data_IF_044647193301
#
_entry.id   IF_044647193301
#
_cell.length_a   1.000
_cell.length_b   1.000
_cell.length_c   1.000
_cell.angle_alpha   90.00
_cell.angle_beta   90.00
_cell.angle_gamma   90.00
#
_symmetry.space_group_name_H-M   'P 1'
#
loop_
_entity.id
_entity.type
_entity.pdbx_description
1 polymer ?
#
# COMPACT_ATOMS: atom_id res chain seq x y z
N UNK A 1 -17.42 22.83 -3.76
CA UNK A 1 -15.71 23.43 -3.86
C UNK A 1 -15.53 22.46 -3.32
N UNK A 2 -15.35 20.86 -3.49
CA UNK A 2 -14.35 20.14 -2.75
C UNK A 2 -13.32 20.70 -3.19
N UNK A 3 -12.08 20.45 -1.51
CA UNK A 3 -10.72 20.90 -1.44
C UNK A 3 -9.98 19.39 -2.32
N UNK A 4 -9.03 20.48 -2.79
CA UNK A 4 -8.46 18.91 -3.60
C UNK A 4 -7.22 18.62 -2.38
N UNK A 5 -7.55 16.96 -2.13
CA UNK A 5 -7.30 16.15 -1.15
C UNK A 5 -6.43 15.74 -1.71
N UNK A 6 -5.27 16.55 -1.39
CA UNK A 6 -3.86 15.91 -2.04
C UNK A 6 -3.49 14.82 -1.82
N UNK A 7 -3.64 14.27 -2.54
CA UNK A 7 -3.96 12.49 -2.80
C UNK A 7 -2.43 12.06 -2.76
N UNK A 8 -2.10 11.74 -1.81
CA UNK A 8 -0.33 11.16 -1.19
C UNK A 8 -0.71 9.71 -2.36
N UNK A 9 0.70 9.46 -3.25
CA UNK A 9 0.33 8.37 -3.36
C UNK A 9 1.71 7.66 -3.13
N UNK A 10 1.97 6.34 -2.94
CA UNK A 10 2.93 5.84 -2.65
C UNK A 10 3.21 4.61 -4.02
N UNK A 11 4.53 4.75 -3.92
CA UNK A 11 4.76 3.36 -4.58
C UNK A 11 5.09 1.80 -4.06
N UNK A 12 5.34 0.89 -4.74
CA UNK A 12 5.48 -0.48 -4.45
C UNK A 12 6.90 -0.43 -3.06
N UNK A 13 7.99 0.13 -3.59
CA UNK A 13 8.86 0.04 -2.90
C UNK A 13 8.64 1.16 -1.20
N UNK A 14 7.86 2.07 -1.56
CA UNK A 14 7.73 2.68 -0.10
C UNK A 14 6.73 2.31 0.94
N UNK A 15 5.73 0.90 0.24
CA UNK A 15 4.87 0.31 0.58
C UNK A 15 6.07 -1.08 1.27
N UNK A 16 7.01 -1.52 0.49
CA UNK A 16 8.05 -2.91 0.98
C UNK A 16 8.98 -2.15 2.29
N UNK A 17 8.96 -0.93 2.42
CA UNK A 17 10.19 -0.43 3.38
C UNK A 17 9.26 -0.39 4.59
N UNK A 18 7.41 -0.25 4.65
CA UNK A 18 6.65 0.03 5.75
C UNK A 18 6.26 -1.69 6.30
N UNK A 19 6.44 -2.63 5.17
CA UNK A 19 6.42 -4.10 5.94
C UNK A 19 7.39 -4.57 6.10
N UNK A 20 8.48 -3.42 6.54
CA UNK A 20 10.23 -3.99 7.16
C UNK A 20 11.20 -4.09 5.93
N UNK A 21 11.19 -3.56 5.02
CA UNK A 21 11.87 -2.99 3.94
C UNK A 21 11.96 -4.91 3.15
N UNK A 22 10.70 -5.27 2.72
CA UNK A 22 10.43 -6.54 2.33
C UNK A 22 10.60 -6.88 0.91
N UNK A 23 11.15 -8.14 0.09
CA UNK A 23 11.46 -7.97 -0.92
C UNK A 23 10.17 -7.80 -1.79
N UNK A 24 10.31 -7.98 -2.97
CA UNK A 24 9.18 -7.85 -4.38
C UNK A 24 8.15 -9.10 -4.40
N UNK A 25 9.42 -10.64 -4.19
CA UNK A 25 8.72 -11.66 -4.20
C UNK A 25 7.86 -11.93 -2.76
N UNK A 26 8.63 -11.47 -1.58
CA UNK A 26 7.46 -11.25 -0.56
C UNK A 26 6.32 -10.64 -0.84
N UNK A 27 6.45 -9.69 -1.12
CA UNK A 27 5.24 -8.41 -1.36
C UNK A 27 4.14 -8.98 -1.96
N UNK A 28 4.38 -9.97 -3.30
CA UNK A 28 3.43 -10.75 -3.89
C UNK A 28 2.74 -11.79 -3.20
N UNK A 29 3.73 -12.46 -2.30
CA UNK A 29 3.26 -13.54 -1.69
C UNK A 29 2.21 -13.68 -0.55
N UNK A 30 2.44 -12.15 -0.03
CA UNK A 30 1.63 -11.23 1.40
C UNK A 30 0.02 -11.00 0.28
N UNK A 31 0.36 -10.23 -0.77
CA UNK A 31 -1.37 -10.28 -1.13
C UNK A 31 -1.85 -11.20 -2.25
N UNK A 32 -1.02 -12.04 -2.46
CA UNK A 32 -2.19 -13.71 -2.59
C UNK A 32 -2.48 -14.50 -1.19
N UNK A 33 -1.70 -14.07 -0.52
CA UNK A 33 -2.26 -14.65 0.75
C UNK A 33 -3.46 -13.49 1.36
N UNK A 34 -3.14 -12.11 1.41
CA UNK A 34 -4.64 -11.29 1.91
C UNK A 34 -5.53 -11.72 1.30
N UNK A 35 -5.52 -11.96 -0.37
CA UNK A 35 -6.69 -12.27 -1.21
C UNK A 35 -7.28 -13.55 -0.69
N UNK A 36 -6.29 -14.07 -0.60
CA UNK A 36 -6.93 -15.98 -0.22
C UNK A 36 -7.67 -15.78 1.33
N UNK A 37 -7.50 -15.00 2.16
CA UNK A 37 -7.87 -14.20 3.49
C UNK A 37 -9.61 -13.53 3.40
N UNK A 38 -10.06 -13.24 2.11
CA UNK A 38 -10.82 -12.46 1.52
C UNK A 38 -10.59 -10.95 2.05
N UNK A 39 -9.43 -10.46 2.14
CA UNK A 39 -8.81 -9.08 2.80
C UNK A 39 -7.89 -8.52 1.71
N UNK A 40 -8.32 -8.20 0.46
CA UNK A 40 -7.18 -8.12 -0.79
C UNK A 40 -6.58 -7.30 -0.52
N UNK A 41 -5.20 -6.51 -0.78
CA UNK A 41 -4.60 -5.40 -0.68
C UNK A 41 -5.15 -4.13 -1.53
N UNK A 42 -4.64 -2.90 -1.39
CA UNK A 42 -5.34 -1.78 -1.99
C UNK A 42 -5.17 -2.20 -3.58
N UNK A 43 -5.48 -1.62 -5.24
CA UNK A 43 -5.56 -1.83 -6.19
C UNK A 43 -4.48 -0.53 -6.26
N UNK A 44 -3.71 -0.38 -7.35
CA UNK A 44 -3.34 1.09 -8.00
C UNK A 44 -4.19 1.34 -8.18
N UNK A 45 -3.48 3.30 -8.21
CA UNK A 45 -3.80 4.27 -8.44
C UNK A 45 -4.13 3.93 -10.48
N UNK A 46 -5.84 3.65 -11.04
CA UNK A 46 -5.69 3.89 -12.36
C UNK A 46 -5.76 5.55 -12.82
N UNK A 47 -5.09 6.47 -12.38
CA UNK A 47 -5.25 7.68 -12.83
C UNK A 47 -4.10 7.95 -13.57
N UNK A 48 -2.93 7.18 -12.60
CA UNK A 48 -1.78 7.04 -12.73
C UNK A 48 -0.80 5.81 -13.73
N UNK A 49 -0.84 5.99 -14.65
CA UNK A 49 0.30 5.20 -15.55
C UNK A 49 1.77 5.63 -15.67
N UNK A 50 2.20 4.98 -14.70
CA UNK A 50 4.02 5.41 -14.35
C UNK A 50 4.85 5.02 -15.73
N UNK A 51 5.05 5.73 -16.62
CA UNK A 51 6.05 5.50 -17.87
C UNK A 51 7.46 4.40 -17.22
N UNK A 52 7.88 4.97 -16.05
CA UNK A 52 8.81 4.19 -15.25
C UNK A 52 8.29 4.57 -14.18
N UNK A 53 9.05 3.21 -13.24
CA UNK A 53 8.71 3.12 -11.81
C UNK A 53 7.50 2.41 -10.65
N UNK A 54 6.96 1.48 -11.81
CA UNK A 54 5.82 0.56 -11.28
C UNK A 54 4.90 1.49 -10.45
N UNK A 55 3.78 0.33 -9.85
CA UNK A 55 2.83 0.77 -9.54
C UNK A 55 2.74 1.75 -8.32
N UNK A 56 1.42 3.00 -8.40
CA UNK A 56 1.18 3.76 -7.28
C UNK A 56 -0.27 3.11 -6.67
N UNK A 57 -0.05 3.80 -5.74
CA UNK A 57 -1.23 2.97 -4.42
C UNK A 57 -1.49 4.77 -3.83
N UNK A 58 -2.99 4.58 -3.47
CA UNK A 58 -3.35 5.28 -2.54
C UNK A 58 -2.87 5.47 -1.48
N UNK A 59 -2.04 6.23 -0.46
CA UNK A 59 -1.17 5.93 0.58
C UNK A 59 -2.47 5.89 1.77
N UNK A 60 -3.39 6.70 2.14
CA UNK A 60 -4.97 6.42 2.49
C UNK A 60 -5.43 5.03 2.53
N UNK A 61 -5.69 4.22 1.45
CA UNK A 61 -5.96 2.88 1.34
C UNK A 61 -4.92 1.85 1.88
N UNK A 62 -3.65 1.98 1.45
CA UNK A 62 -3.00 1.46 1.90
C UNK A 62 -2.57 1.28 3.75
N UNK A 63 -2.35 2.67 4.27
CA UNK A 63 -2.76 2.78 5.72
C UNK A 63 -3.57 2.28 6.51
N UNK A 64 -4.85 2.33 5.72
CA UNK A 64 -6.03 1.77 6.37
C UNK A 64 -6.02 0.46 6.45
N UNK A 65 -5.69 -0.39 5.39
CA UNK A 65 -5.46 -1.62 5.44
C UNK A 65 -4.43 -2.48 6.04
N UNK A 66 -3.04 -1.45 6.42
CA UNK A 66 -2.20 -1.74 7.50
C UNK A 66 -2.41 -1.81 8.61
N UNK A 67 -3.88 -0.84 9.03
CA UNK A 67 -4.37 -0.81 10.61
C UNK A 67 -5.49 -1.74 10.87
N UNK A 68 -6.32 -2.28 9.62
CA UNK A 68 -6.77 -2.99 9.39
C UNK A 68 -5.89 -5.00 9.79
N UNK A 69 -4.91 -4.57 9.82
CA UNK A 69 -3.87 -5.79 9.27
C UNK A 69 -2.90 -5.72 10.95
N UNK A 70 -3.19 -4.91 11.55
CA UNK A 70 -2.54 -4.61 12.56
C UNK A 70 -0.57 -4.59 12.97
N UNK A 71 -0.22 -3.93 11.34
CA UNK A 71 0.87 -3.58 11.18
C UNK A 71 1.49 -2.83 11.17
N UNK A 72 0.29 -1.46 11.62
CA UNK A 72 0.94 -0.08 12.36
C UNK A 72 0.65 -0.71 14.13
N UNK A 73 2.54 -0.98 13.88
CA UNK A 73 2.74 -1.02 15.79
C UNK A 73 2.70 0.23 16.18
N UNK A 74 1.70 1.18 16.81
CA UNK A 74 2.40 2.38 17.41
C UNK A 74 3.88 1.80 18.50
N UNK A 75 5.20 2.54 17.67
CA UNK A 75 5.99 2.67 18.49
C UNK A 75 5.76 4.27 19.61
N UNK A 76 5.63 3.20 20.49
CA UNK A 76 6.10 4.48 21.35
C UNK A 76 7.07 4.96 21.84
N UNK A 77 6.90 6.08 21.75
CA UNK A 77 8.00 7.10 21.99
C UNK A 77 9.31 6.42 23.34
#
# INVERSE_FOLDING_TARGET
MDKPVNRILINREGIQNMLGGISRTTFYRKREEWKSQGTPFPEPDSDYHPIQGGALYKYDEVMRFFESKGYLTQDNM
#
